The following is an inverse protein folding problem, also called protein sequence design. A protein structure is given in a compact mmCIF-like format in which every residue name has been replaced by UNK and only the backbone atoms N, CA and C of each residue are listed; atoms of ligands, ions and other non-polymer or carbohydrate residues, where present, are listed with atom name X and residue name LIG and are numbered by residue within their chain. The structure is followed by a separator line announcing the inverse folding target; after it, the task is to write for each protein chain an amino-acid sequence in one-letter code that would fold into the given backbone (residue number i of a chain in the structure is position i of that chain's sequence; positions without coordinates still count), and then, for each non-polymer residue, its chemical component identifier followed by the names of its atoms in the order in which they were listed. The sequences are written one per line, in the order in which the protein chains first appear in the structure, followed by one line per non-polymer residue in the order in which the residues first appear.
data_IF_928777089609
#
_entry.id   IF_928777089609
#
_cell.length_a   1.000
_cell.length_b   1.000
_cell.length_c   1.000
_cell.angle_alpha   90.00
_cell.angle_beta   90.00
_cell.angle_gamma   90.00
#
_symmetry.space_group_name_H-M   'P 1'
#
loop_
_entity.id
_entity.type
_entity.pdbx_description
1 polymer ?
#
# COMPACT_ATOMS: atom_id res chain seq x y z
N UNK A 1 -2.99 -10.77 6.55
CA UNK A 1 -2.29 -11.56 7.61
C UNK A 1 -1.61 -10.42 8.78
N UNK A 2 -1.39 -9.34 8.68
CA UNK A 2 -0.83 -8.51 9.93
C UNK A 2 -2.12 -8.24 10.88
N UNK A 3 -3.06 -7.94 10.25
CA UNK A 3 -4.66 -7.59 11.18
C UNK A 3 -4.85 -8.36 11.99
N UNK A 4 -4.67 -9.80 10.99
CA UNK A 4 -5.14 -11.41 11.71
C UNK A 4 -4.36 -11.70 12.69
N UNK A 5 -2.55 -11.23 12.43
CA UNK A 5 -1.65 -11.31 14.18
C UNK A 5 -2.24 -10.86 15.02
N UNK A 6 -2.89 -9.10 15.17
CA UNK A 6 -2.90 -8.25 16.01
C UNK A 6 -4.08 -9.14 16.40
N UNK A 7 -5.75 -9.40 15.68
CA UNK A 7 -6.57 -9.80 16.38
C UNK A 7 -6.71 -11.13 17.42
N UNK A 8 -5.21 -11.79 16.79
CA UNK A 8 -5.22 -12.90 18.08
C UNK A 8 -4.20 -12.72 18.66
N UNK A 9 -3.61 -11.47 18.93
CA UNK A 9 -2.66 -11.04 20.12
C UNK A 9 -1.25 -11.85 19.90
N UNK A 10 -1.06 -12.09 18.16
CA UNK A 10 0.39 -12.88 18.25
C UNK A 10 1.02 -11.96 18.04
N UNK A 11 2.40 -12.01 18.76
CA UNK A 11 3.34 -11.18 18.59
C UNK A 11 4.76 -11.33 17.35
N UNK A 12 5.19 -11.00 16.57
CA UNK A 12 6.46 -11.53 15.70
C UNK A 12 6.83 -10.65 14.80
N UNK A 13 7.80 -10.68 14.15
CA UNK A 13 8.61 -9.67 13.18
C UNK A 13 7.46 -9.76 11.63
N UNK A 14 7.02 -8.57 10.90
CA UNK A 14 6.63 -8.88 9.78
C UNK A 14 7.57 -8.10 8.78
N UNK A 15 8.02 -8.77 7.74
CA UNK A 15 9.49 -8.48 6.77
C UNK A 15 8.55 -8.58 5.75
N UNK A 16 9.07 -7.52 4.80
CA UNK A 16 8.56 -7.08 3.73
C UNK A 16 9.97 -6.97 2.56
N UNK A 17 9.79 -7.59 1.29
CA UNK A 17 11.05 -6.49 0.48
C UNK A 17 10.28 -6.17 -0.65
N UNK A 18 11.00 -4.63 -0.99
CA UNK A 18 10.81 -4.09 -2.20
C UNK A 18 12.16 -4.24 -2.81
N UNK A 19 11.74 -4.81 -4.33
CA UNK A 19 12.27 -5.03 -5.03
C UNK A 19 13.26 -3.87 -5.81
N UNK A 20 12.25 -2.73 -5.98
CA UNK A 20 12.89 -1.90 -6.98
C UNK A 20 12.10 -0.40 -6.13
N UNK A 21 12.96 0.83 -6.50
CA UNK A 21 12.10 2.12 -6.48
C UNK A 21 11.01 2.82 -7.25
N UNK A 22 10.58 1.96 -7.87
CA UNK A 22 9.68 2.48 -9.17
C UNK A 22 9.88 3.19 -10.27
N UNK A 23 11.63 3.49 -10.29
CA UNK A 23 11.70 5.31 -11.53
C UNK A 23 11.24 4.49 -12.87
N UNK A 24 10.94 3.08 -13.08
CA UNK A 24 10.95 2.16 -14.37
C UNK A 24 8.79 2.49 -14.84
N UNK A 25 8.13 3.10 -13.47
CA UNK A 25 6.96 2.69 -13.87
C UNK A 25 6.53 3.94 -13.91
N UNK A 26 6.98 5.39 -13.91
CA UNK A 26 6.59 6.64 -13.45
C UNK A 26 4.90 6.59 -14.42
N UNK A 27 4.95 6.01 -15.90
CA UNK A 27 4.23 6.28 -16.72
C UNK A 27 2.49 5.42 -15.53
N UNK A 28 3.17 5.01 -14.74
CA UNK A 28 1.30 3.53 -14.24
C UNK A 28 1.07 4.69 -13.01
N UNK A 29 1.67 3.76 -11.64
CA UNK A 29 1.05 4.10 -10.59
C UNK A 29 1.63 5.48 -9.92
N UNK A 30 2.83 5.72 -10.43
CA UNK A 30 2.86 7.67 -10.73
C UNK A 30 1.87 8.69 -10.77
N UNK A 31 1.44 7.83 -12.33
CA UNK A 31 0.12 8.71 -13.29
C UNK A 31 -0.96 8.29 -12.41
N UNK A 32 -2.16 9.48 -11.62
CA UNK A 32 -2.91 9.74 -11.45
C UNK A 32 -4.26 9.11 -12.42
N UNK A 33 -4.07 9.45 -13.69
CA UNK A 33 -5.31 8.61 -14.53
C UNK A 33 -5.31 7.51 -14.67
N UNK A 34 -3.57 6.58 -14.63
CA UNK A 34 -3.71 5.19 -15.05
C UNK A 34 -3.88 4.35 -13.50
N UNK A 35 -3.97 5.27 -12.53
CA UNK A 35 -3.84 4.82 -10.97
C UNK A 35 -5.67 5.04 -11.22
N UNK A 36 -6.34 5.58 -11.28
CA UNK A 36 -8.13 6.44 -11.64
C UNK A 36 -8.39 5.08 -12.52
N UNK A 37 -7.83 4.51 -13.50
CA UNK A 37 -8.01 3.61 -14.36
C UNK A 37 -8.25 1.99 -14.02
N UNK A 38 -7.36 2.19 -13.67
CA UNK A 38 -6.16 0.72 -13.35
C UNK A 38 -6.55 0.34 -12.08
N UNK A 39 -6.64 0.85 -10.43
CA UNK A 39 -6.32 0.79 -9.32
C UNK A 39 -7.81 1.23 -8.53
N UNK A 40 -7.91 2.72 -8.82
CA UNK A 40 -9.28 3.21 -8.12
C UNK A 40 -9.04 4.06 -7.14
N UNK A 41 -10.21 4.91 -6.56
CA UNK A 41 -9.78 5.23 -5.30
C UNK A 41 -9.12 4.99 -4.08
N UNK A 42 -8.04 5.76 -4.04
CA UNK A 42 -6.90 5.86 -3.05
C UNK A 42 -7.43 6.47 -1.59
N UNK A 43 -8.45 7.21 -1.87
CA UNK A 43 -8.79 8.31 -0.85
C UNK A 43 -8.74 7.42 0.77
N UNK A 44 -9.82 5.98 0.59
CA UNK A 44 -10.02 5.41 1.62
C UNK A 44 -8.58 5.56 2.64
N UNK A 45 -7.48 4.91 1.81
CA UNK A 45 -6.82 4.19 2.16
C UNK A 45 -5.21 5.44 2.70
N UNK A 46 -5.19 6.41 2.10
CA UNK A 46 -4.54 8.06 1.90
C UNK A 46 -5.07 8.11 3.28
N UNK A 47 -6.78 8.26 3.32
CA UNK A 47 -7.00 8.44 4.91
C UNK A 47 -6.35 8.06 6.28
N UNK A 48 -6.70 6.74 6.17
CA UNK A 48 -6.31 5.92 7.03
C UNK A 48 -4.87 5.96 7.58
N UNK A 49 -3.80 6.15 6.42
CA UNK A 49 -2.93 6.21 6.74
C UNK A 49 -2.13 7.89 7.32
N UNK A 50 -2.87 9.14 7.07
CA UNK A 50 -2.96 10.23 7.41
C UNK A 50 -3.18 10.81 8.90
N UNK A 51 -4.46 9.33 9.38
CA UNK A 51 -4.84 9.41 10.49
C UNK A 51 -4.09 8.59 11.69
N UNK A 52 -3.04 7.92 11.52
CA UNK A 52 -1.78 7.21 11.95
C UNK A 52 -1.35 8.14 12.87
#
# INVERSE_FOLDING_TARGET
MAKQMREQGKSGAIVTLLCDSGERYLDTYYNEEWVSNNIGDLTPFTNELNNL
#
